data_IF_805788281199
#
_entry.id   IF_805788281199
#
_cell.length_a   1.000
_cell.length_b   1.000
_cell.length_c   1.000
_cell.angle_alpha   90.00
_cell.angle_beta   90.00
_cell.angle_gamma   90.00
#
_symmetry.space_group_name_H-M   'P 1'
#
loop_
_entity.id
_entity.type
_entity.pdbx_description
1 polymer ?
#
# COMPACT_ATOMS: atom_id res chain seq x y z
N UNK A 1 16.39 0.82 14.85
CA UNK A 1 16.25 0.47 13.40
C UNK A 1 16.00 2.20 12.61
N UNK A 2 16.37 1.42 11.18
CA UNK A 2 15.66 3.22 10.40
C UNK A 2 14.42 2.68 10.52
N UNK A 3 13.62 3.89 10.01
CA UNK A 3 12.34 4.39 9.69
C UNK A 3 12.28 3.38 8.63
N UNK A 4 11.02 3.12 8.15
CA UNK A 4 10.60 2.11 7.12
C UNK A 4 10.34 3.09 6.08
N UNK A 5 10.93 3.45 5.20
CA UNK A 5 11.06 3.97 3.99
C UNK A 5 9.69 3.52 3.20
N UNK A 6 8.06 3.79 3.33
CA UNK A 6 6.91 2.69 2.86
C UNK A 6 6.98 3.03 1.33
N UNK A 7 7.04 4.54 0.95
CA UNK A 7 7.51 5.14 -0.47
C UNK A 7 7.93 5.05 -1.60
N UNK A 8 9.76 4.65 -0.51
CA UNK A 8 10.79 3.98 -1.57
C UNK A 8 10.44 2.78 -1.79
N UNK A 9 9.84 2.01 -0.79
CA UNK A 9 9.92 0.59 -0.91
C UNK A 9 8.80 0.01 -2.26
N UNK A 10 7.17 1.11 -2.27
CA UNK A 10 6.54 1.38 -3.39
C UNK A 10 6.88 1.62 -4.58
N UNK A 11 8.24 2.52 -4.39
CA UNK A 11 8.73 3.35 -5.63
C UNK A 11 9.82 1.86 -6.30
N UNK A 12 10.31 0.96 -5.74
CA UNK A 12 11.16 0.23 -6.14
C UNK A 12 12.62 0.45 -5.89
N UNK A 13 12.70 1.55 -5.29
CA UNK A 13 14.64 2.29 -4.65
C UNK A 13 15.00 1.13 -4.22
N UNK A 14 14.77 0.52 -3.19
CA UNK A 14 15.22 -0.38 -2.06
C UNK A 14 15.08 -1.65 -2.31
N UNK A 15 14.95 -2.31 -3.66
CA UNK A 15 14.94 -3.42 -3.99
C UNK A 15 16.47 -3.93 -4.45
N UNK A 16 16.52 -5.44 -4.42
CA UNK A 16 17.72 -5.94 -5.24
C UNK A 16 17.67 -5.89 -6.52
N UNK A 17 18.88 -5.34 -7.30
CA UNK A 17 19.14 -5.75 -8.72
C UNK A 17 18.53 -6.33 -9.56
N UNK A 18 17.96 -7.59 -8.94
CA UNK A 18 17.87 -9.15 -9.65
C UNK A 18 16.30 -9.22 -9.49
N UNK A 19 15.55 -8.23 -9.10
CA UNK A 19 13.76 -8.38 -8.73
C UNK A 19 13.36 -8.30 -10.41
N UNK A 20 13.11 -9.34 -10.90
CA UNK A 20 12.70 -10.21 -12.69
C UNK A 20 10.89 -9.89 -12.12
N UNK A 21 10.48 -9.90 -11.18
CA UNK A 21 8.99 -9.65 -11.34
C UNK A 21 8.59 -8.70 -10.46
N UNK A 22 8.52 -7.84 -10.91
CA UNK A 22 8.43 -5.66 -10.51
C UNK A 22 7.27 -5.74 -9.53
N UNK A 23 5.81 -6.68 -10.08
CA UNK A 23 4.82 -6.63 -9.61
C UNK A 23 4.46 -7.53 -8.74
N UNK A 24 5.60 -8.57 -8.47
CA UNK A 24 5.05 -10.08 -6.94
C UNK A 24 5.45 -9.73 -5.83
N UNK A 25 6.79 -8.43 -5.91
CA UNK A 25 7.50 -8.69 -4.76
C UNK A 25 7.16 -7.70 -3.85
N UNK A 26 6.90 -6.61 -4.40
CA UNK A 26 6.79 -4.86 -3.69
C UNK A 26 6.29 -4.95 -2.70
N UNK A 27 4.62 -5.60 -2.51
CA UNK A 27 4.22 -5.81 -1.13
C UNK A 27 4.90 -7.03 -0.44
N UNK A 28 5.68 -8.38 -0.78
CA UNK A 28 6.20 -9.23 -0.13
C UNK A 28 7.43 -8.78 0.60
N UNK A 29 8.26 -7.47 0.53
CA UNK A 29 9.31 -6.48 0.78
C UNK A 29 8.70 -6.13 1.73
N UNK A 30 7.51 -5.31 1.44
CA UNK A 30 6.30 -4.26 2.78
C UNK A 30 6.44 -5.69 4.09
N UNK A 31 6.06 -6.29 3.55
CA UNK A 31 5.92 -7.43 4.96
C UNK A 31 7.00 -8.16 5.53
N UNK A 32 8.25 -8.16 4.75
CA UNK A 32 9.30 -8.66 5.37
C UNK A 32 10.00 -7.44 6.35
N UNK A 33 10.09 -6.56 5.86
CA UNK A 33 9.74 -5.24 6.49
C UNK A 33 9.77 -4.99 7.85
N UNK A 34 7.99 -5.01 7.46
CA UNK A 34 6.94 -5.04 8.95
C UNK A 34 7.32 -6.09 9.53
N UNK A 35 7.59 -7.26 9.62
CA UNK A 35 8.04 -8.35 10.17
C UNK A 35 9.35 -8.38 11.07
N UNK A 36 9.92 -7.44 10.48
CA UNK A 36 11.57 -7.32 11.39
C UNK A 36 10.93 -5.87 12.48
N UNK A 37 10.13 -5.10 12.00
CA UNK A 37 10.13 -4.29 12.55
C UNK A 37 9.59 -4.19 14.22
N UNK A 38 9.41 -3.28 15.06
CA UNK A 38 9.20 -2.90 16.11
C UNK A 38 7.55 -2.37 16.37
N UNK A 39 6.81 -2.99 17.15
CA UNK A 39 5.46 -2.45 17.11
C UNK A 39 4.92 -0.71 16.59
N UNK A 40 5.72 0.19 17.27
CA UNK A 40 5.51 1.37 16.77
C UNK A 40 5.93 1.52 15.38
N UNK A 41 6.98 0.53 14.80
CA UNK A 41 8.08 1.21 13.54
C UNK A 41 6.49 0.59 12.50
N UNK A 42 5.64 -0.63 12.95
CA UNK A 42 5.01 -0.90 12.25
C UNK A 42 3.79 -0.04 12.50
N UNK A 43 3.23 0.48 13.07
CA UNK A 43 2.20 1.37 13.27
C UNK A 43 2.65 2.66 12.62
N UNK A 44 3.37 3.08 12.29
CA UNK A 44 4.10 4.49 11.98
C UNK A 44 3.81 3.72 10.12
N UNK A 45 4.80 2.72 9.94
CA UNK A 45 4.25 2.25 8.53
C UNK A 45 3.30 2.24 7.53
N UNK A 46 2.42 1.53 8.65
CA UNK A 46 0.86 1.02 7.57
C UNK A 46 0.21 2.60 7.94
N UNK A 47 0.60 3.87 8.83
CA UNK A 47 -0.01 5.26 8.66
C UNK A 47 0.27 5.98 7.43
N UNK A 48 1.73 5.71 7.16
CA UNK A 48 2.24 6.07 5.90
C UNK A 48 1.80 5.65 4.77
N UNK A 49 1.68 4.26 4.60
CA UNK A 49 1.07 3.28 3.87
C UNK A 49 -0.38 4.07 3.36
N UNK A 50 -1.36 4.65 4.51
CA UNK A 50 -3.05 5.21 4.14
C UNK A 50 -2.79 6.56 3.64
N UNK A 51 -1.06 7.31 4.10
CA UNK A 51 -1.28 8.76 3.37
C UNK A 51 -0.70 8.41 2.02
N UNK A 52 -0.23 7.47 1.53
CA UNK A 52 0.05 7.14 0.41
C UNK A 52 -0.81 6.99 -0.68
N UNK A 53 -2.49 7.03 -0.33
CA UNK A 53 -3.37 6.80 -0.99
C UNK A 53 -3.64 7.68 -1.84
N UNK A 54 -3.25 8.70 -1.22
CA UNK A 54 -3.22 10.29 -1.90
C UNK A 54 -1.93 10.46 -2.43
N UNK A 55 -1.34 10.02 -2.91
CA UNK A 55 -0.22 10.13 -3.47
C UNK A 55 -0.23 10.48 -5.15
N UNK A 56 0.44 11.62 -5.31
CA UNK A 56 0.10 12.18 -6.57
C UNK A 56 0.76 11.54 -7.63
N UNK A 57 1.69 10.34 -7.32
CA UNK A 57 2.35 9.40 -8.20
C UNK A 57 1.24 8.39 -8.44
N UNK A 58 0.52 8.08 -9.49
CA UNK A 58 -0.58 7.12 -10.04
C UNK A 58 -0.01 5.33 -9.46
N UNK A 59 1.01 5.50 -10.08
CA UNK A 59 1.49 4.03 -9.38
C UNK A 59 1.89 3.80 -8.06
N UNK A 60 2.30 4.78 -7.11
CA UNK A 60 2.51 4.78 -5.88
C UNK A 60 1.06 4.56 -5.20
N UNK A 61 -0.01 5.13 -5.64
CA UNK A 61 -1.28 5.02 -5.05
C UNK A 61 -1.80 4.03 -5.37
N UNK A 62 -1.66 3.13 -6.73
CA UNK A 62 -1.81 1.77 -7.01
C UNK A 62 -1.69 0.73 -5.99
N UNK A 63 0.17 0.71 -5.70
CA UNK A 63 0.60 -0.06 -4.91
C UNK A 63 -0.01 0.08 -3.61
N UNK A 64 -0.05 1.59 -2.73
CA UNK A 64 -0.48 1.54 -1.42
C UNK A 64 -2.13 0.63 -1.20
N UNK A 65 -2.95 1.37 -2.48
CA UNK A 65 -4.13 0.28 -2.65
C UNK A 65 -4.21 -1.22 -2.73
N UNK A 66 -2.62 -1.73 -2.81
CA UNK A 66 -2.65 -3.13 -3.16
C UNK A 66 -2.29 -3.67 -1.99
N UNK A 67 -1.22 -2.59 -1.29
CA UNK A 67 -1.07 -3.10 0.15
C UNK A 67 -2.02 -3.17 1.28
N UNK A 68 -3.08 -2.32 1.15
CA UNK A 68 -3.98 -1.28 2.05
C UNK A 68 -4.66 -2.78 3.18
N UNK A 69 -4.17 -4.07 3.18
CA UNK A 69 -4.85 -4.92 3.77
C UNK A 69 -3.49 -5.58 5.03
N UNK A 70 -2.46 -4.73 4.65
CA UNK A 70 -1.28 -4.52 6.01
C UNK A 70 -1.72 -3.12 6.61
N UNK A 71 -2.16 -2.28 6.45
CA UNK A 71 -2.68 -1.42 7.44
C UNK A 71 -3.84 -1.76 8.04
N UNK A 72 -4.73 -2.31 7.57
CA UNK A 72 -5.91 -3.47 8.11
C UNK A 72 -5.66 -3.79 9.68
N UNK A 73 -4.30 -5.33 9.25
CA UNK A 73 -3.72 -5.86 10.14
C UNK A 73 -2.82 -4.65 11.35
N UNK A 74 -2.97 -3.94 11.43
CA UNK A 74 -1.80 -2.90 12.24
C UNK A 74 -2.52 -1.65 13.09
N UNK A 75 -3.67 -1.30 12.20
CA UNK A 75 -4.45 -0.21 12.57
C UNK A 75 -5.79 -0.63 12.83
N UNK A 76 -6.36 -1.44 12.88
CA UNK A 76 -7.76 -1.93 11.88
C UNK A 76 -8.98 -1.22 11.21
N UNK A 77 -9.84 -1.26 11.24
CA UNK A 77 -10.72 -0.94 10.48
C UNK A 77 -11.05 0.23 10.41
N UNK A 78 -11.79 1.04 11.64
CA UNK A 78 -11.95 2.54 11.46
C UNK A 78 -10.66 3.57 10.99
N UNK A 79 -9.46 3.71 11.45
CA UNK A 79 -8.71 4.22 10.68
C UNK A 79 -8.55 3.23 8.67
N UNK A 80 -8.48 2.28 8.76
CA UNK A 80 -8.49 2.25 7.18
C UNK A 80 -9.61 2.62 6.22
N UNK A 81 -10.93 2.55 6.56
CA UNK A 81 -11.79 3.36 6.17
C UNK A 81 -12.34 4.60 6.69
N UNK A 82 -11.50 5.13 7.39
CA UNK A 82 -12.00 6.60 7.47
C UNK A 82 -10.87 7.40 6.53
N UNK A 83 -9.46 6.30 6.01
CA UNK A 83 -8.36 6.98 4.97
C UNK A 83 -9.33 6.86 3.56
N UNK A 84 -9.95 5.40 3.70
CA UNK A 84 -10.60 5.54 2.15
C UNK A 84 -11.89 6.81 2.23
N UNK A 85 -12.60 6.57 2.98
CA UNK A 85 -13.39 8.40 3.03
C UNK A 85 -12.80 9.37 2.46
N UNK A 86 -11.75 9.77 3.49
CA UNK A 86 -10.62 10.89 3.17
C UNK A 86 -10.75 11.16 1.95
N UNK A 87 -10.22 9.65 1.23
CA UNK A 87 -9.48 10.12 -0.11
C UNK A 87 -10.47 9.12 -1.60
N UNK A 88 -11.79 9.36 -1.11
CA UNK A 88 -12.35 8.70 -2.28
C UNK A 88 -12.69 8.96 -3.14
N UNK A 89 -12.23 10.85 -3.31
CA UNK A 89 -12.21 11.37 -4.97
C UNK A 89 -11.37 11.62 -5.62
N UNK A 90 -9.86 11.16 -5.30
CA UNK A 90 -8.69 10.87 -5.49
C UNK A 90 -8.58 9.42 -5.67
N UNK A 91 -9.02 7.92 -5.05
CA UNK A 91 -9.01 7.25 -5.92
C UNK A 91 -10.30 6.33 -6.55
N UNK A 92 -11.42 8.07 -6.85
CA UNK A 92 -12.39 7.59 -7.63
C UNK A 92 -11.33 7.29 -9.33
N UNK A 93 -10.40 6.98 -9.53
CA UNK A 93 -9.54 6.81 -11.04
C UNK A 93 -9.19 4.81 -11.04
N UNK A 94 -9.02 4.95 -12.37
CA UNK A 94 -8.60 4.19 -12.59
C UNK A 94 -6.92 3.78 -12.25
N UNK A 95 -6.86 2.37 -11.39
CA UNK A 95 -5.38 2.13 -10.97
C UNK A 95 -4.45 2.00 -12.18
N UNK A 96 -3.04 2.26 -12.70
CA UNK A 96 -2.24 1.68 -13.34
C UNK A 96 -2.38 0.17 -13.76
N UNK A 97 -2.40 -0.12 -15.12
CA UNK A 97 -2.72 -1.74 -15.58
C UNK A 97 -1.81 -2.73 -15.00
N UNK A 98 -1.34 -2.69 -13.40
CA UNK A 98 -0.98 -4.16 -12.70
C UNK A 98 -1.93 -5.36 -13.10
N UNK A 99 -1.16 -6.49 -13.35
CA UNK A 99 -1.79 -7.72 -13.12
C UNK A 99 -2.91 -7.90 -11.49
N UNK A 100 -2.34 -7.22 -10.95
CA UNK A 100 -2.80 -7.28 -9.84
C UNK A 100 -4.01 -6.46 -9.23
N UNK A 101 -4.33 -5.65 -9.96
CA UNK A 101 -5.48 -4.78 -9.85
C UNK A 101 -6.91 -5.30 -11.04
N UNK A 102 -7.91 -5.68 -10.19
CA UNK A 102 -8.80 -6.41 -10.77
C UNK A 102 -10.08 -5.48 -10.95
N UNK A 103 -10.47 -4.25 -10.29
CA UNK A 103 -11.17 -3.60 -10.33
C UNK A 103 -11.62 -2.31 -11.31
N UNK A 104 -12.09 -1.77 -11.78
CA UNK A 104 -12.47 -0.70 -12.09
C UNK A 104 -11.57 0.84 -11.73
N UNK A 105 -11.93 0.80 -10.54
CA UNK A 105 -11.35 2.07 -9.74
C UNK A 105 -10.28 1.80 -8.65
N UNK A 106 -9.59 2.43 -8.13
CA UNK A 106 -8.43 2.08 -6.63
C UNK A 106 -9.83 1.93 -5.71
N UNK A 107 -10.85 2.76 -5.69
CA UNK A 107 -11.59 2.85 -4.67
C UNK A 107 -12.26 1.32 -4.70
N UNK A 108 -12.91 0.71 -5.77
CA UNK A 108 -13.14 -0.35 -5.77
C UNK A 108 -12.50 -1.76 -5.55
N UNK A 109 -10.86 -1.12 -6.26
CA UNK A 109 -9.98 -2.23 -6.18
C UNK A 109 -9.68 -2.57 -3.80
N UNK A 110 -9.42 -1.34 -3.55
CA UNK A 110 -9.37 -0.86 -2.19
C UNK A 110 -10.52 -1.55 -1.51
N UNK A 111 -11.89 -1.44 -1.53
CA UNK A 111 -12.77 -2.38 -0.55
C UNK A 111 -12.91 -4.23 -1.38
N UNK A 112 -12.49 -4.28 -2.20
CA UNK A 112 -12.49 -5.34 -3.14
C UNK A 112 -11.10 -6.58 -2.03
N UNK A 113 -10.52 -5.90 -1.88
CA UNK A 113 -9.30 -6.30 -0.58
C UNK A 113 -9.15 -6.22 0.61
N UNK A 114 -10.53 -5.53 0.98
CA UNK A 114 -10.68 -5.49 2.53
C UNK A 114 -11.65 -6.38 2.23
N UNK A 115 -12.85 -7.10 1.78
CA UNK A 115 -13.67 -7.75 1.85
C UNK A 115 -13.11 -9.40 1.81
N UNK A 116 -11.47 -9.55 1.33
CA UNK A 116 -11.20 -11.15 1.06
C UNK A 116 -10.02 -11.00 1.66
#
# INVERSE_FOLDING_TARGET
MAAIDVRAVLDGKVWPQDVHDFVGDVVDILDEQLAEAGPAEREAAARDLLDLLADDDLVIRTWAVVGIRRALRVLGDDAVLGALDTHRDVLSVAGVGLWQVSQPTLLAEARYRLDY
#
